data_IF_725310831393
#
_entry.id   IF_725310831393
#
_cell.length_a   1.000
_cell.length_b   1.000
_cell.length_c   1.000
_cell.angle_alpha   90.00
_cell.angle_beta   90.00
_cell.angle_gamma   90.00
#
_symmetry.space_group_name_H-M   'P 1'
#
loop_
_entity.id
_entity.type
_entity.pdbx_description
1 polymer ?
#
# COMPACT_ATOMS: atom_id res chain seq x y z
N UNK A 1 41.47 38.74 -15.33
CA UNK A 1 43.03 38.99 -16.10
C UNK A 1 43.53 37.80 -16.54
N UNK A 2 43.24 37.37 -17.83
CA UNK A 2 44.69 36.63 -18.31
C UNK A 2 43.39 35.16 -18.52
N UNK A 3 43.03 34.88 -19.81
CA UNK A 3 42.76 33.58 -20.53
C UNK A 3 44.37 32.84 -20.71
N UNK A 4 44.23 31.45 -20.96
CA UNK A 4 45.03 30.68 -21.96
C UNK A 4 44.14 29.69 -22.30
N UNK A 5 43.43 29.63 -23.71
CA UNK A 5 43.28 28.75 -24.36
C UNK A 5 45.07 27.71 -25.02
N UNK A 6 44.84 26.86 -25.38
CA UNK A 6 45.47 26.04 -26.05
C UNK A 6 45.23 24.81 -26.98
N UNK A 7 45.18 25.00 -28.35
CA UNK A 7 44.75 24.22 -29.21
C UNK A 7 45.85 23.34 -29.80
N UNK A 8 45.98 21.81 -29.62
CA UNK A 8 46.62 21.01 -30.81
C UNK A 8 45.97 20.66 -31.82
N UNK A 9 47.00 20.80 -32.88
CA UNK A 9 46.96 20.72 -34.31
C UNK A 9 47.22 18.94 -34.70
N UNK A 10 46.37 18.52 -35.42
CA UNK A 10 46.96 17.04 -36.06
C UNK A 10 48.07 17.50 -37.56
N UNK A 11 49.10 16.87 -37.24
CA UNK A 11 49.64 16.99 -38.20
C UNK A 11 49.39 15.39 -39.14
N UNK A 12 49.56 15.37 -40.45
CA UNK A 12 49.27 14.42 -41.49
C UNK A 12 50.91 14.39 -42.57
N UNK A 13 51.15 13.61 -42.07
CA UNK A 13 52.46 13.18 -42.57
C UNK A 13 51.87 11.82 -43.94
N UNK A 14 52.00 12.12 -45.17
CA UNK A 14 51.94 11.76 -46.13
C UNK A 14 53.15 10.66 -46.94
N UNK A 15 53.26 9.00 -46.70
CA UNK A 15 54.14 8.34 -47.49
C UNK A 15 53.43 7.72 -48.86
N UNK A 16 54.27 8.12 -50.05
CA UNK A 16 53.65 7.51 -51.15
C UNK A 16 54.47 5.78 -51.21
N UNK A 17 53.91 4.79 -51.74
CA UNK A 17 54.18 3.34 -52.17
C UNK A 17 53.27 2.86 -52.84
N UNK A 18 53.55 3.07 -54.13
CA UNK A 18 52.90 1.79 -54.83
C UNK A 18 53.44 0.04 -55.00
N UNK A 19 51.40 -0.23 -55.14
CA UNK A 19 51.94 -2.07 -55.50
C UNK A 19 50.57 -2.18 -56.12
N UNK A 20 50.60 -2.80 -56.98
CA UNK A 20 49.15 -2.77 -57.70
C UNK A 20 48.75 -4.76 -56.97
N UNK A 21 47.63 -4.49 -56.65
CA UNK A 21 46.85 -5.66 -56.05
C UNK A 21 44.92 -6.02 -56.37
N UNK A 22 44.74 -6.15 -56.97
CA UNK A 22 42.92 -5.61 -57.24
C UNK A 22 42.38 -6.94 -56.16
N UNK A 23 41.76 -6.11 -54.99
CA UNK A 23 41.01 -6.73 -54.11
C UNK A 23 39.52 -6.08 -53.78
N UNK A 24 38.83 -6.37 -54.25
CA UNK A 24 36.86 -5.62 -54.25
C UNK A 24 36.78 -5.74 -52.79
N UNK A 25 37.03 -5.05 -52.22
CA UNK A 25 36.60 -4.90 -50.94
C UNK A 25 34.97 -4.38 -50.67
N UNK A 26 34.35 -5.48 -50.74
CA UNK A 26 33.04 -4.79 -50.56
C UNK A 26 32.72 -4.19 -49.30
N UNK A 27 32.61 -3.24 -49.08
CA UNK A 27 32.38 -1.83 -48.01
C UNK A 27 30.60 -2.20 -47.52
N UNK A 28 30.58 -3.54 -46.98
CA UNK A 28 28.87 -3.55 -46.53
C UNK A 28 29.20 -2.34 -45.60
N UNK A 29 27.70 -1.10 -45.72
CA UNK A 29 27.29 -0.50 -45.25
C UNK A 29 26.96 -0.66 -43.81
N UNK A 30 27.52 -0.50 -42.78
CA UNK A 30 26.91 -0.83 -41.32
C UNK A 30 25.40 -0.26 -41.65
N UNK A 31 24.95 -2.07 -41.14
CA UNK A 31 23.21 -1.66 -40.91
C UNK A 31 23.13 -1.00 -39.69
N UNK A 32 21.51 -0.26 -39.83
CA UNK A 32 21.74 1.07 -38.79
C UNK A 32 20.76 -0.26 -37.56
N UNK A 33 21.32 -0.22 -36.28
CA UNK A 33 21.22 -1.52 -35.75
C UNK A 33 20.03 -0.95 -35.16
N UNK A 34 18.77 -1.55 -35.31
CA UNK A 34 17.49 -1.68 -34.93
C UNK A 34 17.35 -1.11 -33.25
N UNK A 35 16.88 0.42 -33.28
CA UNK A 35 16.63 0.51 -31.97
C UNK A 35 15.73 -0.44 -30.97
N UNK A 36 15.76 -0.55 -29.73
CA UNK A 36 15.34 -1.65 -29.16
C UNK A 36 13.44 -1.69 -29.30
N UNK A 37 12.80 -1.95 -29.88
CA UNK A 37 11.36 -1.55 -29.64
C UNK A 37 10.90 -1.66 -28.45
N UNK A 38 10.64 -0.60 -27.59
CA UNK A 38 10.17 -0.38 -26.32
C UNK A 38 8.95 -1.32 -25.96
N UNK A 39 8.96 -2.00 -24.53
CA UNK A 39 8.41 -2.88 -24.45
C UNK A 39 6.95 -2.52 -24.61
N UNK A 40 5.99 -3.43 -25.07
CA UNK A 40 4.63 -3.31 -24.94
C UNK A 40 3.98 -3.10 -23.06
N UNK A 41 3.23 -1.94 -22.61
CA UNK A 41 2.78 -2.36 -21.80
C UNK A 41 2.21 -3.50 -21.31
N UNK A 42 1.59 -4.22 -20.20
CA UNK A 42 1.16 -5.27 -20.16
C UNK A 42 -0.40 -4.90 -19.95
N UNK A 43 -1.75 -5.46 -20.54
CA UNK A 43 -3.02 -5.45 -20.26
C UNK A 43 -3.08 -5.59 -18.83
N UNK A 44 -4.50 -4.88 -18.53
CA UNK A 44 -4.87 -5.34 -17.19
C UNK A 44 -4.66 -6.56 -16.22
N UNK A 45 -5.37 -7.91 -17.20
CA UNK A 45 -5.53 -9.15 -16.69
C UNK A 45 -3.81 -9.18 -17.03
N UNK A 46 -2.73 -9.31 -17.54
CA UNK A 46 -1.53 -8.81 -17.02
C UNK A 46 -1.15 -9.04 -15.85
N UNK A 47 -1.40 -7.21 -15.60
CA UNK A 47 -1.07 -6.95 -14.22
C UNK A 47 -1.53 -7.41 -12.89
N UNK A 48 -2.87 -8.14 -13.36
CA UNK A 48 -3.12 -8.87 -12.58
C UNK A 48 -2.56 -10.40 -12.07
N UNK A 49 -2.32 -10.61 -13.41
CA UNK A 49 -1.35 -12.14 -12.87
C UNK A 49 -0.18 -11.77 -12.07
N UNK A 50 0.61 -10.65 -12.79
CA UNK A 50 1.89 -10.25 -12.65
C UNK A 50 2.04 -10.31 -10.84
N UNK A 51 0.79 -9.27 -10.23
CA UNK A 51 0.20 -8.83 -8.94
C UNK A 51 -0.21 -10.05 -8.19
N UNK A 52 -0.57 -11.56 -8.73
CA UNK A 52 -0.52 -12.62 -7.70
C UNK A 52 0.84 -13.46 -8.25
N UNK A 53 1.68 -13.21 -8.70
CA UNK A 53 2.56 -13.98 -9.40
C UNK A 53 3.47 -13.66 -7.88
N UNK A 54 3.85 -12.30 -8.35
CA UNK A 54 4.30 -11.85 -7.12
C UNK A 54 3.86 -12.27 -5.27
N UNK A 55 3.01 -12.19 -4.91
CA UNK A 55 2.21 -13.15 -3.97
C UNK A 55 2.21 -14.02 -3.36
N UNK A 56 2.27 -14.90 -4.85
CA UNK A 56 2.88 -16.54 -4.71
C UNK A 56 4.24 -16.54 -4.47
N UNK A 57 5.29 -15.74 -4.69
CA UNK A 57 6.65 -15.76 -4.47
C UNK A 57 6.87 -15.13 -3.10
N UNK A 58 6.02 -14.39 -2.33
CA UNK A 58 6.24 -14.06 -1.44
C UNK A 58 5.38 -15.60 -0.08
N UNK A 59 4.93 -16.09 -0.48
CA UNK A 59 4.34 -17.10 -0.12
C UNK A 59 5.47 -18.64 -0.07
N UNK A 60 5.67 -18.70 -1.41
CA UNK A 60 6.34 -19.79 -1.23
C UNK A 60 8.26 -19.21 -1.20
N UNK A 61 8.48 -18.36 -0.34
CA UNK A 61 9.72 -17.57 0.17
C UNK A 61 10.91 -17.67 -1.07
N UNK A 62 10.15 -17.19 -2.33
CA UNK A 62 11.36 -17.26 -3.22
C UNK A 62 11.52 -15.45 -3.17
N UNK A 63 12.31 -15.35 -2.36
CA UNK A 63 12.53 -13.69 -2.26
C UNK A 63 13.41 -13.12 -3.40
N UNK A 64 14.39 -13.78 -4.05
CA UNK A 64 15.03 -13.37 -4.82
C UNK A 64 14.05 -12.45 -5.76
N UNK A 65 13.02 -13.61 -6.65
CA UNK A 65 12.10 -13.25 -7.23
C UNK A 65 10.69 -12.14 -7.04
N UNK A 66 10.34 -12.89 -5.23
CA UNK A 66 10.08 -11.46 -5.09
C UNK A 66 10.38 -10.03 -5.30
N UNK A 67 11.36 -10.00 -4.74
CA UNK A 67 12.54 -8.54 -4.96
C UNK A 67 12.16 -7.47 -6.01
N UNK A 68 12.06 -8.89 -7.40
CA UNK A 68 11.71 -8.39 -8.53
C UNK A 68 10.39 -7.66 -9.16
N UNK A 69 9.53 -7.52 -8.00
CA UNK A 69 8.87 -7.04 -8.28
C UNK A 69 8.58 -5.28 -8.17
N UNK A 70 9.49 -4.95 -7.12
CA UNK A 70 9.71 -3.74 -6.85
C UNK A 70 10.85 -2.76 -7.59
N UNK A 71 10.56 -1.24 -8.43
CA UNK A 71 11.47 -1.19 -8.96
C UNK A 71 12.50 -0.73 -8.27
N UNK A 72 14.08 -0.23 -8.36
CA UNK A 72 15.31 0.27 -7.95
C UNK A 72 14.34 1.15 -7.06
N UNK A 73 13.80 2.29 -7.28
CA UNK A 73 13.58 3.68 -6.90
C UNK A 73 12.03 3.38 -5.57
N UNK A 74 11.73 2.19 -5.54
CA UNK A 74 10.24 1.69 -4.75
C UNK A 74 10.60 2.39 -3.41
N UNK A 75 9.45 2.85 -3.33
CA UNK A 75 8.96 2.82 -1.93
C UNK A 75 7.81 2.33 -1.43
N UNK A 76 8.01 1.91 0.02
CA UNK A 76 7.08 1.34 0.81
C UNK A 76 6.53 1.83 2.11
N UNK A 77 5.71 2.48 2.47
CA UNK A 77 5.21 2.31 3.53
C UNK A 77 4.68 0.74 4.53
N UNK A 78 5.27 0.39 5.05
CA UNK A 78 4.62 -0.49 6.15
C UNK A 78 4.64 -0.19 7.69
N UNK A 79 3.30 -0.82 8.27
CA UNK A 79 3.78 -1.21 9.98
C UNK A 79 5.02 -1.53 10.86
N UNK A 80 5.21 -0.81 11.60
CA UNK A 80 6.24 -1.01 12.56
C UNK A 80 7.88 -0.63 12.44
N UNK A 81 7.65 -0.27 11.27
CA UNK A 81 8.92 0.61 10.42
C UNK A 81 8.84 1.98 11.37
N UNK A 82 10.44 1.64 12.22
CA UNK A 82 10.68 3.16 12.21
C UNK A 82 11.30 4.55 11.60
N UNK A 83 10.78 4.71 10.58
CA UNK A 83 10.97 5.75 8.93
C UNK A 83 9.86 5.41 8.67
N UNK A 84 8.94 6.37 7.83
CA UNK A 84 8.26 6.73 7.21
C UNK A 84 7.79 5.89 5.89
N UNK A 85 9.03 5.65 5.06
CA UNK A 85 8.86 4.71 4.29
C UNK A 85 10.94 3.76 3.75
N UNK A 86 10.45 2.62 3.88
CA UNK A 86 11.32 1.76 2.82
C UNK A 86 11.49 2.70 1.93
N UNK A 87 12.97 2.42 1.21
CA UNK A 87 13.53 2.92 -0.36
C UNK A 87 14.30 1.77 -0.72
N UNK A 88 13.68 1.24 -2.06
CA UNK A 88 14.63 0.31 -2.79
C UNK A 88 13.85 -1.03 -2.58
N UNK A 89 14.34 -2.11 -3.51
CA UNK A 89 13.54 -3.64 -2.99
C UNK A 89 14.83 -4.14 -1.98
N UNK A 90 15.74 -3.82 -1.43
CA UNK A 90 16.65 -4.72 -0.30
C UNK A 90 15.62 -3.85 0.70
N UNK A 91 15.72 -2.91 1.44
CA UNK A 91 15.06 -2.59 2.32
C UNK A 91 13.58 -3.20 2.32
N UNK A 92 12.89 -3.02 1.39
CA UNK A 92 11.66 -3.22 1.86
C UNK A 92 11.63 -5.26 1.47
N UNK A 93 12.05 -5.57 1.09
CA UNK A 93 12.79 -7.20 1.14
C UNK A 93 12.87 -7.67 2.83
N UNK A 94 13.72 -6.73 3.37
CA UNK A 94 14.40 -7.29 4.46
C UNK A 94 13.35 -6.57 5.60
N UNK A 95 12.71 -5.87 5.42
CA UNK A 95 11.06 -5.89 6.28
C UNK A 95 10.23 -6.80 6.11
N UNK A 96 10.14 -8.17 5.30
CA UNK A 96 9.34 -9.12 5.17
C UNK A 96 10.11 -9.86 5.39
N UNK A 97 11.20 -9.94 5.43
CA UNK A 97 11.73 -11.51 5.99
C UNK A 97 12.03 -10.71 7.44
N UNK A 98 12.48 -10.01 7.95
CA UNK A 98 12.36 -9.69 9.50
C UNK A 98 10.48 -10.35 10.09
N UNK A 99 10.03 -9.97 9.07
CA UNK A 99 8.29 -10.52 9.43
C UNK A 99 8.08 -12.31 9.67
N UNK A 100 8.88 -12.34 8.67
CA UNK A 100 9.09 -14.11 8.34
C UNK A 100 10.03 -14.52 9.61
N UNK A 101 11.33 -14.09 10.19
CA UNK A 101 11.46 -14.52 11.08
C UNK A 101 10.72 -14.97 12.24
N UNK A 102 9.65 -13.94 12.99
CA UNK A 102 8.40 -13.97 13.71
C UNK A 102 7.40 -15.28 13.16
N UNK A 103 7.23 -15.16 12.41
CA UNK A 103 6.47 -16.27 11.51
C UNK A 103 7.00 -16.83 10.22
N UNK A 104 7.44 -17.95 10.65
CA UNK A 104 7.99 -18.67 9.35
C UNK A 104 6.83 -19.32 8.50
N UNK A 105 5.56 -19.16 8.94
CA UNK A 105 5.13 -19.91 7.93
C UNK A 105 3.71 -18.89 7.48
N UNK A 106 4.29 -17.59 7.46
CA UNK A 106 3.74 -16.71 7.01
C UNK A 106 3.17 -16.16 5.85
N UNK A 107 1.85 -16.01 5.49
CA UNK A 107 0.96 -16.53 3.82
C UNK A 107 0.38 -15.28 3.91
N UNK A 108 0.21 -14.71 2.69
CA UNK A 108 -1.28 -13.60 2.17
C UNK A 108 -1.90 -14.44 1.23
N UNK A 109 -3.18 -14.58 1.70
CA UNK A 109 -4.50 -14.91 0.85
C UNK A 109 -5.36 -13.61 0.10
N UNK A 110 -5.38 -13.66 -0.74
CA UNK A 110 -6.01 -12.15 -1.46
C UNK A 110 -7.64 -12.46 -1.07
N UNK A 111 -8.35 -11.42 -0.96
CA UNK A 111 -9.74 -11.90 -1.15
C UNK A 111 -10.53 -10.93 -1.95
N UNK A 112 -10.05 -9.89 -2.22
CA UNK A 112 -10.43 -8.93 -3.65
C UNK A 112 -9.14 -7.88 -4.25
N UNK A 113 -9.02 -7.82 -5.40
CA UNK A 113 -8.25 -7.37 -6.18
C UNK A 113 -8.89 -6.43 -7.02
N UNK A 114 -8.61 -5.47 -6.60
CA UNK A 114 -8.84 -3.92 -7.60
C UNK A 114 -8.02 -3.11 -8.49
N UNK A 115 -8.14 -3.34 -10.21
CA UNK A 115 -6.78 -2.48 -10.70
C UNK A 115 -7.66 -1.70 -11.72
N UNK A 116 -7.09 -0.42 -11.52
CA UNK A 116 -6.88 0.35 -13.23
C UNK A 116 -5.93 1.76 -13.25
N UNK A 117 -5.63 1.08 -14.68
CA UNK A 117 -4.70 1.73 -15.10
C UNK A 117 -3.04 1.42 -14.24
N UNK A 118 -2.45 1.81 -13.38
CA UNK A 118 -0.77 1.51 -12.98
C UNK A 118 -1.43 1.45 -11.34
N UNK A 119 -2.50 1.41 -11.22
CA UNK A 119 -2.91 1.08 -9.44
C UNK A 119 -3.58 -0.30 -9.74
N UNK A 120 -3.60 -1.15 -7.96
CA UNK A 120 -3.84 -1.77 -7.40
C UNK A 120 -4.11 -1.83 -6.06
N UNK A 121 -4.82 -2.39 -5.80
CA UNK A 121 -5.55 -2.62 -4.30
C UNK A 121 -5.54 -4.23 -3.64
N UNK A 122 -5.44 -4.74 -3.29
CA UNK A 122 -5.52 -5.67 -2.35
C UNK A 122 -6.39 -5.72 -0.82
N UNK A 123 -7.30 -6.71 -0.98
CA UNK A 123 -7.85 -6.76 0.48
C UNK A 123 -7.31 -8.11 0.61
N UNK A 124 -6.06 -8.54 1.97
CA UNK A 124 -5.96 -10.03 1.82
C UNK A 124 -5.82 -9.85 3.42
N UNK A 125 -6.30 -11.57 3.33
CA UNK A 125 -5.71 -12.01 5.34
C UNK A 125 -4.26 -12.68 4.94
N UNK A 126 -3.67 -12.25 6.31
CA UNK A 126 -2.57 -12.76 6.82
C UNK A 126 -2.32 -13.22 7.59
N UNK A 127 -1.77 -14.47 7.51
CA UNK A 127 -1.78 -15.88 8.35
C UNK A 127 -0.38 -16.01 8.72
N UNK A 128 -0.13 -16.71 9.79
CA UNK A 128 0.86 -17.54 10.51
C UNK A 128 0.91 -17.90 12.06
N UNK A 129 2.00 -18.33 12.36
CA UNK A 129 1.88 -18.94 13.80
C UNK A 129 3.63 -17.76 14.16
N UNK A 130 3.34 -17.39 15.28
CA UNK A 130 4.02 -17.27 16.25
C UNK A 130 5.32 -18.20 16.60
N UNK A 131 6.08 -18.44 15.78
CA UNK A 131 7.05 -19.37 16.61
C UNK A 131 8.86 -18.72 16.61
N UNK A 132 9.11 -18.09 16.26
CA UNK A 132 10.43 -16.81 15.93
C UNK A 132 10.25 -15.87 17.16
N UNK A 133 11.55 -15.24 17.12
CA UNK A 133 11.44 -13.40 18.05
C UNK A 133 10.41 -12.94 17.34
N UNK A 134 10.10 -12.31 18.87
CA UNK A 134 9.43 -10.79 18.54
C UNK A 134 10.17 -9.65 18.93
N UNK A 135 10.45 -8.66 17.46
CA UNK A 135 11.09 -7.53 18.14
C UNK A 135 10.05 -6.61 18.44
N UNK A 136 10.67 -6.02 19.73
CA UNK A 136 10.02 -5.05 20.42
C UNK A 136 10.60 -3.68 20.24
N UNK A 137 10.24 -2.55 20.41
CA UNK A 137 11.33 -1.28 20.57
C UNK A 137 12.01 -1.42 21.63
N UNK A 138 13.13 -0.03 21.78
CA UNK A 138 13.77 -0.11 22.31
C UNK A 138 14.91 -1.59 22.75
N UNK A 139 14.74 -2.08 20.91
CA UNK A 139 15.74 -3.41 20.94
C UNK A 139 15.50 -4.72 21.91
N UNK A 140 14.04 -4.46 22.69
CA UNK A 140 13.69 -5.79 23.41
C UNK A 140 13.43 -6.82 22.60
N UNK A 141 13.22 -8.00 22.86
CA UNK A 141 12.97 -8.86 22.11
C UNK A 141 12.36 -10.39 22.92
N UNK A 142 11.14 -11.03 22.86
CA UNK A 142 10.28 -12.12 23.53
C UNK A 142 10.46 -12.98 22.23
N UNK A 143 10.48 -14.32 23.41
CA UNK A 143 10.24 -15.95 22.77
C UNK A 143 8.76 -15.40 21.53
N UNK A 144 8.80 -16.29 20.53
CA UNK A 144 7.50 -16.97 20.46
C UNK A 144 6.51 -17.36 21.03
N UNK A 145 5.01 -16.33 20.82
CA UNK A 145 4.20 -16.93 21.68
C UNK A 145 3.45 -18.59 21.13
N UNK A 146 3.91 -18.88 20.28
CA UNK A 146 3.51 -20.63 19.42
C UNK A 146 2.03 -20.05 19.25
N UNK A 147 1.33 -18.71 19.20
CA UNK A 147 -0.13 -18.60 18.45
C UNK A 147 0.10 -17.89 17.17
N UNK A 148 -1.38 -18.46 16.50
CA UNK A 148 -1.42 -18.05 15.37
C UNK A 148 -2.22 -16.85 14.98
N UNK A 149 -1.93 -16.14 14.04
CA UNK A 149 -2.14 -14.67 13.43
C UNK A 149 -3.32 -14.95 12.52
N UNK A 150 -3.99 -14.24 11.98
CA UNK A 150 -5.34 -14.18 10.78
C UNK A 150 -5.83 -12.78 11.39
N UNK A 151 -5.53 -11.67 10.15
CA UNK A 151 -5.95 -10.66 10.54
C UNK A 151 -6.58 -10.01 8.77
N UNK A 152 -6.53 -9.36 8.29
CA UNK A 152 -6.68 -8.24 7.29
C UNK A 152 -5.81 -7.36 6.74
N UNK A 153 -5.52 -7.30 6.12
CA UNK A 153 -4.65 -5.86 5.69
C UNK A 153 -4.75 -5.37 4.24
N UNK A 154 -4.94 -4.26 4.24
CA UNK A 154 -5.18 -3.47 2.83
C UNK A 154 -3.65 -3.07 2.34
N UNK A 155 -3.49 -3.15 1.10
CA UNK A 155 -2.37 -3.12 0.45
C UNK A 155 -2.80 -1.99 -1.01
N UNK A 156 -2.15 -1.19 -1.63
CA UNK A 156 -2.11 -0.17 -2.57
C UNK A 156 -0.91 0.13 -3.29
N UNK A 157 -0.60 -0.40 -4.49
CA UNK A 157 0.60 -0.01 -5.42
C UNK A 157 0.38 -0.06 -6.29
N UNK A 158 0.76 1.73 -6.68
CA UNK A 158 1.52 1.97 -7.61
C UNK A 158 2.65 1.58 -8.50
N UNK A 159 2.53 1.11 -9.94
CA UNK A 159 3.19 -0.05 -10.83
C UNK A 159 3.82 1.21 -12.11
N UNK A 160 4.87 1.15 -12.28
CA UNK A 160 5.48 1.41 -13.90
C UNK A 160 4.72 0.66 -14.80
N UNK A 161 3.90 2.02 -15.79
CA UNK A 161 3.02 0.99 -16.75
C UNK A 161 4.43 0.06 -17.75
N UNK A 162 5.45 0.92 -18.08
CA UNK A 162 6.33 0.13 -18.56
C UNK A 162 6.80 -0.86 -19.20
N UNK A 163 7.21 -1.38 -17.28
CA UNK A 163 8.13 -2.22 -17.10
C UNK A 163 7.15 -2.89 -15.79
N UNK A 164 6.14 -2.90 -15.38
CA UNK A 164 5.48 -3.45 -14.25
C UNK A 164 5.89 -3.91 -13.19
N UNK A 165 6.71 -3.24 -12.77
CA UNK A 165 7.20 -2.60 -11.28
C UNK A 165 6.53 -1.76 -10.58
N UNK A 166 6.46 -2.42 -8.60
CA UNK A 166 5.96 -1.57 -7.85
C UNK A 166 6.88 -0.26 -7.39
N UNK A 167 5.96 0.89 -7.80
CA UNK A 167 6.91 2.30 -7.71
C UNK A 167 6.10 2.79 -6.36
N UNK A 168 5.42 2.82 -6.30
CA UNK A 168 5.12 2.97 -4.40
C UNK A 168 4.17 1.80 -3.90
N UNK A 169 4.53 1.73 -2.60
CA UNK A 169 3.51 0.57 -2.04
C UNK A 169 2.66 1.15 -0.51
N UNK A 170 1.49 0.95 -0.37
CA UNK A 170 0.81 1.37 0.76
C UNK A 170 0.64 -0.05 1.70
N UNK A 171 1.02 -0.55 2.88
CA UNK A 171 0.77 -1.74 3.56
C UNK A 171 0.09 -1.21 4.54
N UNK A 172 -1.30 -1.25 5.28
CA UNK A 172 -1.91 -1.39 6.73
C UNK A 172 -2.37 -2.49 7.05
N UNK A 173 -1.91 -3.08 7.89
CA UNK A 173 -2.30 -3.69 8.99
C UNK A 173 -2.65 -3.37 10.21
N UNK A 174 -3.67 -3.68 11.84
CA UNK A 174 -3.60 -3.26 12.61
C UNK A 174 -3.02 -3.65 14.04
N UNK A 175 -2.13 -3.30 14.13
CA UNK A 175 -0.78 -3.53 15.25
C UNK A 175 -1.33 -4.02 16.29
N UNK A 176 -3.20 -3.38 17.10
CA UNK A 176 -3.54 -3.88 18.42
C UNK A 176 -3.86 -5.26 18.00
N UNK A 177 -4.43 -5.60 16.56
CA UNK A 177 -4.98 -6.75 15.92
C UNK A 177 -3.94 -8.08 16.50
N UNK A 178 -2.89 -7.47 15.73
CA UNK A 178 -1.51 -8.49 15.96
C UNK A 178 -0.97 -8.97 17.35
N UNK A 179 -0.92 -8.35 18.25
CA UNK A 179 -0.79 -8.02 19.70
C UNK A 179 -1.83 -8.38 20.80
N UNK A 180 -2.70 -8.27 20.23
CA UNK A 180 -4.23 -9.09 20.81
C UNK A 180 -4.08 -10.33 20.65
N UNK A 181 -3.96 -11.02 19.50
CA UNK A 181 -4.25 -12.31 18.86
C UNK A 181 -2.84 -12.74 19.09
N UNK A 182 -1.82 -12.18 19.68
CA UNK A 182 -0.46 -12.87 19.82
C UNK A 182 -0.51 -13.29 21.42
N UNK A 183 -1.46 -12.16 22.03
CA UNK A 183 -1.86 -12.35 23.61
C UNK A 183 -0.34 -11.08 24.63
N UNK A 184 0.11 -10.58 24.20
CA UNK A 184 1.06 -9.52 24.38
C UNK A 184 -0.26 -8.03 24.46
N UNK A 185 -1.40 -8.03 24.21
CA UNK A 185 -2.00 -6.67 24.61
C UNK A 185 -3.40 -7.43 24.83
N UNK A 186 -4.30 -6.65 25.94
CA UNK A 186 -5.29 -7.11 26.13
C UNK A 186 -6.57 -6.00 25.98
N UNK A 187 -6.37 -5.26 24.78
CA UNK A 187 -7.18 -4.11 24.30
C UNK A 187 -7.87 -5.53 23.43
N UNK A 188 -9.10 -4.95 22.85
CA UNK A 188 -10.39 -5.37 22.07
C UNK A 188 -9.07 -5.63 20.67
N UNK A 189 -9.21 -6.25 20.22
CA UNK A 189 -8.87 -6.67 18.63
C UNK A 189 -9.66 -7.47 17.93
N UNK A 190 -9.86 -7.37 16.36
CA UNK A 190 -10.52 -8.57 16.14
C UNK A 190 -10.19 -10.06 16.20
N UNK A 191 -11.28 -10.94 16.32
CA UNK A 191 -10.82 -11.73 16.81
C UNK A 191 -9.69 -12.60 15.42
N UNK A 192 -8.76 -14.17 15.89
CA UNK A 192 -8.09 -14.42 14.48
C UNK A 192 -9.55 -15.59 13.30
N UNK A 193 -8.40 -14.64 12.65
CA UNK A 193 -9.41 -15.28 11.09
C UNK A 193 -8.95 -16.36 10.59
N UNK A 194 -9.50 -17.47 11.02
CA UNK A 194 -8.68 -18.74 9.70
C UNK A 194 -9.59 -19.32 8.83
N UNK A 195 -10.45 -18.71 8.15
CA UNK A 195 -11.03 -19.08 6.62
C UNK A 195 -10.24 -19.71 5.90
N UNK A 196 -11.05 -20.61 5.09
CA UNK A 196 -9.55 -21.67 4.17
C UNK A 196 -9.31 -20.36 2.72
N UNK A 197 -8.50 -19.96 2.29
CA UNK A 197 -7.96 -20.06 0.95
C UNK A 197 -9.23 -20.16 -0.21
N UNK A 198 -9.62 -18.37 -0.39
CA UNK A 198 -10.21 -18.01 -1.17
C UNK A 198 -10.08 -17.64 -2.26
N UNK A 199 -10.57 -17.93 -3.72
CA UNK A 199 -10.15 -17.35 -4.60
C UNK A 199 -10.73 -15.61 -4.60
N UNK A 200 -9.94 -14.82 -4.90
CA UNK A 200 -9.74 -13.54 -5.03
C UNK A 200 -11.05 -13.00 -5.66
N UNK A 201 -11.81 -12.12 -5.52
CA UNK A 201 -13.03 -11.33 -6.55
C UNK A 201 -12.07 -10.35 -7.15
N UNK A 202 -11.85 -10.15 -8.73
CA UNK A 202 -11.30 -9.13 -9.29
C UNK A 202 -11.94 -8.19 -9.85
N UNK A 203 -11.16 -7.09 -10.37
CA UNK A 203 -12.44 -5.87 -10.64
C UNK A 203 -11.65 -5.11 -11.34
N UNK A 204 -11.91 -5.01 -12.52
CA UNK A 204 -10.98 -4.24 -13.81
C UNK A 204 -11.82 -2.76 -13.85
N UNK A 205 -11.00 -1.98 -13.68
CA UNK A 205 -11.63 -0.68 -13.86
C UNK A 205 -12.02 -0.04 -15.31
N UNK A 206 -12.61 0.57 -15.58
CA UNK A 206 -12.89 0.46 -16.91
C UNK A 206 -12.46 1.92 -17.46
N UNK A 207 -12.85 3.42 -16.13
CA UNK A 207 -12.87 4.65 -16.29
C UNK A 207 -14.32 5.15 -17.13
N UNK A 208 -14.92 4.67 -16.87
CA UNK A 208 -16.92 4.99 -17.25
C UNK A 208 -17.13 6.32 -16.27
N UNK A 209 -18.41 6.70 -17.27
CA UNK A 209 -19.40 7.78 -16.35
C UNK A 209 -19.34 7.23 -14.71
N UNK A 210 -19.46 5.97 -14.64
CA UNK A 210 -20.22 5.00 -13.11
C UNK A 210 -18.88 5.46 -12.41
N UNK A 211 -17.73 4.91 -12.93
CA UNK A 211 -16.69 5.03 -12.22
C UNK A 211 -16.21 6.29 -11.65
N UNK A 212 -16.00 7.60 -12.86
CA UNK A 212 -16.43 8.72 -12.46
C UNK A 212 -16.94 9.29 -11.42
N UNK A 213 -18.42 8.83 -11.65
CA UNK A 213 -19.26 9.47 -10.36
C UNK A 213 -19.30 9.00 -9.34
N UNK A 214 -18.64 7.91 -8.81
CA UNK A 214 -18.12 7.36 -7.56
C UNK A 214 -16.67 7.63 -6.49
N UNK A 215 -16.16 8.24 -7.51
CA UNK A 215 -15.02 8.66 -7.45
C UNK A 215 -15.43 10.24 -7.10
N UNK A 216 -16.37 11.36 -7.49
CA UNK A 216 -17.20 12.51 -6.78
C UNK A 216 -17.91 12.46 -5.83
N UNK A 217 -19.03 11.25 -6.13
CA UNK A 217 -19.49 11.50 -4.77
C UNK A 217 -18.73 10.68 -3.37
N UNK A 218 -17.75 10.11 -3.50
CA UNK A 218 -16.43 9.76 -2.33
C UNK A 218 -15.55 11.26 -2.00
N UNK A 219 -15.45 12.05 -2.86
CA UNK A 219 -15.12 13.70 -2.52
C UNK A 219 -15.46 13.91 -2.11
N UNK A 220 -17.06 14.19 -2.34
CA UNK A 220 -17.86 15.08 -1.57
C UNK A 220 -17.93 14.58 -0.11
N UNK A 221 -18.26 13.04 0.11
CA UNK A 221 -18.45 12.58 1.55
C UNK A 221 -17.08 12.95 2.13
N UNK A 222 -15.56 12.58 1.30
CA UNK A 222 -14.78 13.23 2.45
C UNK A 222 -14.17 14.19 2.86
N UNK A 223 -15.09 15.83 2.28
CA UNK A 223 -15.08 16.82 2.52
C UNK A 223 -16.10 17.29 3.77
N UNK A 224 -17.21 16.65 3.24
CA UNK A 224 -18.48 16.22 4.48
C UNK A 224 -18.20 15.87 5.61
N UNK A 225 -17.33 14.69 5.98
CA UNK A 225 -16.66 13.99 7.01
C UNK A 225 -15.71 15.17 7.90
N UNK A 226 -14.57 15.59 6.89
CA UNK A 226 -13.82 16.14 7.20
C UNK A 226 -14.29 17.86 7.95
N UNK A 227 -15.47 18.12 7.17
CA UNK A 227 -16.53 19.28 7.91
C UNK A 227 -17.19 18.55 9.23
N UNK A 228 -16.86 17.59 10.05
CA UNK A 228 -18.24 17.25 10.72
C UNK A 228 -19.40 17.52 10.21
N UNK A 229 -19.57 17.36 8.98
CA UNK A 229 -21.16 17.69 9.22
C UNK A 229 -22.34 16.36 9.01
N UNK A 230 -22.89 16.28 9.95
CA UNK A 230 -23.95 15.17 9.91
C UNK A 230 -24.66 14.69 8.88
N UNK A 231 -24.42 15.31 7.69
CA UNK A 231 -24.99 15.28 7.03
C UNK A 231 -24.03 13.75 5.86
N UNK A 232 -23.49 13.67 6.21
CA UNK A 232 -22.34 12.59 5.53
C UNK A 232 -22.93 11.45 5.64
N UNK A 233 -23.37 11.26 6.66
CA UNK A 233 -24.03 9.92 7.25
C UNK A 233 -25.02 9.23 6.11
N UNK A 234 -26.17 10.36 5.70
CA UNK A 234 -26.97 10.33 4.73
C UNK A 234 -26.70 9.65 2.82
N UNK A 235 -25.10 9.51 2.96
CA UNK A 235 -24.38 8.75 1.68
C UNK A 235 -24.06 7.21 2.36
N UNK A 236 -24.23 7.00 3.58
CA UNK A 236 -24.43 5.39 4.08
C UNK A 236 -25.83 5.03 3.75
N UNK A 237 -25.94 4.00 3.31
CA UNK A 237 -26.91 2.98 2.90
C UNK A 237 -27.36 2.70 4.04
N UNK A 238 -28.95 1.92 4.26
CA UNK A 238 -29.55 1.99 5.66
C UNK A 238 -29.02 0.47 6.26
N UNK A 239 -28.14 -0.58 4.73
CA UNK A 239 -28.22 -1.66 5.50
C UNK A 239 -26.51 -2.13 5.01
N UNK A 240 -26.14 -0.36 5.03
CA UNK A 240 -24.47 -0.40 5.09
C UNK A 240 -23.42 -1.59 5.90
N UNK A 241 -22.90 -2.26 5.78
CA UNK A 241 -21.49 -2.75 6.65
C UNK A 241 -19.89 -2.15 6.35
N UNK A 242 -19.61 -1.96 7.51
CA UNK A 242 -18.45 -1.27 7.77
C UNK A 242 -17.35 -2.50 8.16
N UNK A 243 -16.29 -2.54 7.58
CA UNK A 243 -15.24 -3.49 7.73
C UNK A 243 -13.71 -2.66 8.90
N UNK A 244 -14.04 -1.89 9.59
CA UNK A 244 -13.49 -1.34 10.24
C UNK A 244 -12.22 -2.31 10.59
N UNK A 245 -10.80 -2.60 10.59
CA UNK A 245 -10.29 -3.54 10.71
C UNK A 245 -9.63 -3.26 12.11
N UNK A 246 -9.86 -1.72 13.19
CA UNK A 246 -9.96 -1.33 14.30
C UNK A 246 -10.16 -1.72 15.13
N UNK A 247 -11.55 -2.65 14.79
CA UNK A 247 -13.01 -2.95 15.43
C UNK A 247 -13.07 -4.34 15.86
N UNK A 248 -13.70 -4.79 16.94
CA UNK A 248 -13.62 -6.07 17.09
C UNK A 248 -14.66 -7.00 16.01
N UNK A 249 -15.32 -6.38 15.55
CA UNK A 249 -16.21 -6.88 14.94
C UNK A 249 -16.48 -5.88 13.92
N UNK A 250 -17.46 -6.07 12.72
CA UNK A 250 -17.81 -5.16 11.69
C UNK A 250 -19.20 -4.29 12.30
N UNK A 251 -19.26 -2.82 11.87
CA UNK A 251 -20.14 -2.38 12.48
C UNK A 251 -21.54 -1.95 11.16
N UNK A 252 -22.73 -1.73 11.98
CA UNK A 252 -23.41 -1.53 10.94
C UNK A 252 -23.22 0.04 10.87
N UNK A 253 -24.56 0.64 10.03
CA UNK A 253 -24.26 2.26 10.16
C UNK A 253 -24.88 3.03 10.92
N UNK A 254 -25.78 2.67 12.47
CA UNK A 254 -25.88 3.35 13.78
C UNK A 254 -24.45 3.07 14.25
N UNK A 255 -24.09 2.27 14.17
CA UNK A 255 -22.48 1.39 14.94
C UNK A 255 -21.37 2.77 14.67
N UNK A 256 -21.03 2.98 13.00
CA UNK A 256 -20.30 3.83 12.85
C UNK A 256 -20.77 5.11 12.76
N UNK A 257 -21.80 5.46 12.72
CA UNK A 257 -22.03 6.94 13.12
C UNK A 257 -21.58 7.34 14.69
N UNK A 258 -21.69 6.17 15.12
CA UNK A 258 -21.75 6.71 16.82
C UNK A 258 -20.12 6.66 16.74
N UNK A 259 -19.40 5.78 16.30
CA UNK A 259 -18.10 5.92 16.31
C UNK A 259 -17.65 7.04 15.71
N UNK A 260 -17.83 7.54 14.64
CA UNK A 260 -17.01 9.03 13.62
C UNK A 260 -17.45 9.84 14.61
N UNK A 261 -18.71 10.30 15.46
CA UNK A 261 -19.11 10.98 16.76
C UNK A 261 -18.08 11.39 17.24
N UNK A 262 -17.92 10.02 17.88
CA UNK A 262 -17.02 9.97 19.68
C UNK A 262 -15.50 10.67 19.02
N UNK A 263 -15.44 10.30 17.44
CA UNK A 263 -13.97 11.04 16.94
C UNK A 263 -13.79 11.92 17.19
N UNK A 264 -14.55 13.07 16.28
CA UNK A 264 -14.85 14.07 16.11
C UNK A 264 -14.72 14.74 17.79
N UNK A 265 -15.25 14.34 18.68
CA UNK A 265 -15.40 14.68 20.08
C UNK A 265 -14.12 14.78 20.52
N UNK A 266 -13.30 13.87 19.92
CA UNK A 266 -12.17 13.22 20.69
C UNK A 266 -11.07 14.32 19.59
N UNK A 267 -11.43 14.47 18.54
CA UNK A 267 -10.28 15.33 17.55
C UNK A 267 -11.07 16.43 16.75
N UNK A 268 -11.62 17.87 17.24
CA UNK A 268 -12.16 18.63 17.06
C UNK A 268 -11.62 19.19 15.35
N UNK A 269 -10.42 19.13 15.18
CA UNK A 269 -9.92 18.92 13.55
C UNK A 269 -9.71 18.03 12.91
N UNK A 270 -10.29 17.03 13.02
CA UNK A 270 -9.55 15.68 12.30
C UNK A 270 -10.09 15.78 10.80
N UNK A 271 -9.37 15.59 10.03
CA UNK A 271 -9.38 15.43 8.33
C UNK A 271 -9.02 14.69 7.89
N UNK A 272 -9.22 13.72 6.86
CA UNK A 272 -9.06 12.91 6.11
C UNK A 272 -8.31 13.56 4.56
N UNK A 273 -6.97 13.37 4.28
CA UNK A 273 -6.43 13.84 3.29
C UNK A 273 -6.25 12.65 2.09
N UNK A 274 -6.92 12.68 1.05
CA UNK A 274 -6.18 11.28 0.16
C UNK A 274 -4.89 12.12 -1.01
N UNK A 275 -4.58 10.86 -0.75
CA UNK A 275 -3.01 11.02 -1.36
C UNK A 275 -3.56 10.22 -2.88
N UNK A 276 -3.84 9.43 -3.15
CA UNK A 276 -4.47 9.23 -3.96
C UNK A 276 -6.12 8.68 -4.01
N UNK A 277 -6.71 8.23 -5.52
CA UNK A 277 -8.06 8.10 -4.74
C UNK A 277 -8.65 7.71 -6.41
N UNK A 278 -8.86 6.23 -6.59
CA UNK A 278 -9.45 5.98 -8.31
C UNK A 278 -10.51 4.75 -7.65
N UNK A 279 -11.12 4.21 -8.84
CA UNK A 279 -12.13 3.47 -9.18
C UNK A 279 -12.07 2.18 -9.74
N UNK A 280 -12.33 1.35 -9.25
CA UNK A 280 -12.90 -0.23 -10.47
C UNK A 280 -14.32 -0.60 -10.25
N UNK A 281 -15.24 -0.53 -11.36
CA UNK A 281 -16.78 -0.93 -11.05
C UNK A 281 -17.35 0.18 -10.03
N UNK A 282 -17.91 -0.92 -9.24
CA UNK A 282 -18.85 -0.47 -7.99
C UNK A 282 -17.42 0.56 -6.50
N UNK A 283 -16.52 -0.08 -6.87
CA UNK A 283 -15.65 0.18 -5.50
C UNK A 283 -15.17 1.62 -5.86
N UNK A 284 -14.18 2.75 -4.79
CA UNK A 284 -13.64 3.47 -5.35
C UNK A 284 -12.36 3.11 -4.15
N UNK A 285 -10.91 3.63 -4.26
CA UNK A 285 -9.98 2.92 -3.40
C UNK A 285 -9.45 4.78 -3.00
N UNK A 286 -9.00 4.83 -1.34
CA UNK A 286 -8.60 5.70 -1.34
C UNK A 286 -7.41 5.17 -0.45
N UNK A 287 -6.08 5.77 -0.54
CA UNK A 287 -4.75 6.20 0.42
C UNK A 287 -5.12 7.44 0.61
N UNK A 288 -4.08 8.02 1.94
CA UNK A 288 -4.04 9.33 2.21
C UNK A 288 -4.11 9.26 3.77
N UNK A 289 -4.16 9.90 4.54
CA UNK A 289 -3.55 10.49 6.05
C UNK A 289 -4.88 10.73 6.79
N UNK A 290 -4.67 10.51 8.22
CA UNK A 290 -5.97 11.26 9.09
C UNK A 290 -5.52 11.65 10.19
N UNK A 291 -5.29 13.21 9.74
CA UNK A 291 -4.97 14.08 10.64
C UNK A 291 -5.85 15.03 11.67
N UNK A 292 -5.09 15.40 13.21
CA UNK A 292 -5.77 15.87 13.80
C UNK A 292 -5.09 15.89 15.28
N UNK A 293 -5.72 16.90 15.91
CA UNK A 293 -5.35 17.04 17.44
C UNK A 293 -5.89 16.69 18.23
N UNK A 294 -5.70 15.37 19.42
CA UNK A 294 -6.43 14.94 20.65
C UNK A 294 -6.60 16.03 21.23
N UNK A 295 -7.91 16.86 21.22
CA UNK A 295 -8.36 17.88 22.19
C UNK A 295 -9.20 17.43 22.99
N UNK A 296 -10.09 16.02 22.92
CA UNK A 296 -11.03 15.58 24.03
C UNK A 296 -10.49 14.04 24.24
N UNK A 297 -11.68 13.62 25.43
CA UNK A 297 -11.46 12.39 25.64
C UNK A 297 -11.86 11.42 24.62
N UNK A 298 -10.77 10.29 24.56
CA UNK A 298 -11.23 9.00 23.22
C UNK A 298 -11.44 7.67 24.73
N UNK A 299 -12.99 7.50 24.83
CA UNK A 299 -13.46 6.87 25.66
C UNK A 299 -13.21 5.09 25.29
N UNK A 300 -13.59 5.33 23.62
CA UNK A 300 -13.18 3.76 23.19
C UNK A 300 -12.00 3.20 23.18
N UNK A 301 -10.57 3.89 23.63
CA UNK A 301 -9.63 3.27 23.89
C UNK A 301 -8.94 4.14 25.47
N UNK A 302 -9.78 4.46 26.18
CA UNK A 302 -9.53 4.75 27.53
C UNK A 302 -8.50 5.99 27.99
N UNK A 303 -8.69 6.49 26.37
CA UNK A 303 -7.68 7.49 25.70
C UNK A 303 -8.28 9.51 26.80
N UNK A 304 -7.34 9.39 27.67
CA UNK A 304 -7.60 11.06 28.05
C UNK A 304 -7.26 12.18 27.07
N UNK A 305 -7.89 13.44 27.31
CA UNK A 305 -7.37 14.29 25.78
C UNK A 305 -5.88 14.67 26.34
N UNK A 306 -4.55 14.57 25.61
CA UNK A 306 -3.61 14.70 25.40
C UNK A 306 -3.23 15.87 24.61
N UNK A 307 -3.82 16.78 23.69
CA UNK A 307 -3.13 18.03 23.46
C UNK A 307 -2.23 17.46 22.20
N UNK A 308 -1.99 16.54 21.84
CA UNK A 308 -1.13 15.71 20.81
C UNK A 308 -1.38 15.77 19.17
N UNK A 309 -0.86 15.91 18.51
CA UNK A 309 -1.49 16.15 17.06
C UNK A 309 -0.76 14.27 16.96
N UNK A 310 -1.53 13.70 15.85
CA UNK A 310 -1.39 12.67 15.26
C UNK A 310 -1.82 12.98 13.38
N UNK A 311 -0.78 11.94 13.06
CA UNK A 311 -0.78 11.62 11.59
C UNK A 311 -0.75 10.71 11.72
N UNK A 312 -2.03 9.69 11.04
CA UNK A 312 -1.83 8.22 10.75
C UNK A 312 -2.53 7.91 9.43
N UNK A 313 -1.78 6.95 8.70
CA UNK A 313 -2.00 6.26 6.73
C UNK A 313 -3.44 5.59 7.35
N UNK A 314 -3.94 6.04 6.08
CA UNK A 314 -5.00 5.03 5.93
C UNK A 314 -5.11 4.88 4.35
N UNK A 315 -6.21 3.13 4.52
CA UNK A 315 -6.70 2.87 3.01
C UNK A 315 -7.98 2.62 3.35
N UNK A 316 -8.76 2.95 2.28
CA UNK A 316 -10.40 3.02 2.53
C UNK A 316 -10.69 2.27 0.90
N UNK A 317 -11.73 1.46 0.90
CA UNK A 317 -12.17 0.95 0.03
C UNK A 317 -13.32 0.72 0.38
N UNK A 318 -14.33 1.63 -0.67
CA UNK A 318 -15.67 1.48 -0.40
C UNK A 318 -16.08 1.22 -1.61
N UNK A 319 -17.52 0.47 -1.28
CA UNK A 319 -18.48 -0.18 -2.50
C UNK A 319 -19.69 0.74 -2.43
N UNK A 320 -19.72 1.21 -3.89
CA UNK A 320 -21.17 1.88 -4.23
C UNK A 320 -21.91 1.33 -4.86
N UNK A 321 -23.55 1.44 -4.98
CA UNK A 321 -24.49 1.07 -5.13
C UNK A 321 -25.74 1.75 -5.06
N UNK A 322 -26.01 2.40 -5.89
CA UNK A 322 -27.37 3.24 -6.37
C UNK A 322 -26.78 4.41 -5.79
N UNK A 323 -25.88 4.97 -5.63
CA UNK A 323 -25.49 6.42 -4.86
C UNK A 323 -25.23 6.16 -3.86
N UNK A 324 -24.99 4.98 -3.26
CA UNK A 324 -25.14 4.92 -1.59
C UNK A 324 -23.82 3.69 -1.62
N UNK A 325 -22.96 4.13 -0.37
CA UNK A 325 -22.03 3.06 0.14
C UNK A 325 -22.68 2.05 0.74
N UNK A 326 -22.17 0.77 0.29
CA UNK A 326 -22.76 -0.46 0.61
C UNK A 326 -21.68 -1.15 1.99
N UNK A 327 -20.74 -1.08 1.06
CA UNK A 327 -19.62 -1.03 2.06
C UNK A 327 -18.45 -0.78 2.36
N UNK A 328 -18.26 -0.64 3.16
CA UNK A 328 -16.74 0.37 3.84
C UNK A 328 -15.54 -0.58 4.10
N UNK A 329 -14.40 -0.58 3.45
CA UNK A 329 -13.15 -1.35 4.88
C UNK A 329 -12.35 -0.76 5.00
N UNK A 330 -12.21 0.02 6.26
CA UNK A 330 -11.00 1.02 6.58
C UNK A 330 -10.01 -0.35 6.95
N UNK A 331 -8.98 0.64 6.95
CA UNK A 331 -7.34 0.12 7.45
C UNK A 331 -6.49 0.79 7.67
N UNK A 332 -6.31 1.10 8.90
CA UNK A 332 -5.79 1.83 9.81
C UNK A 332 -5.25 1.16 10.90
N UNK A 333 -3.33 1.64 11.28
CA UNK A 333 -2.93 0.87 12.28
C UNK A 333 -3.02 1.71 13.40
N UNK A 334 -3.88 1.32 14.64
CA UNK A 334 -4.04 2.19 15.61
C UNK A 334 -3.11 1.31 16.53
N UNK A 335 -2.24 0.98 16.58
CA UNK A 335 -1.50 0.61 17.72
C UNK A 335 -0.47 2.29 17.21
N UNK A 336 0.08 2.42 16.26
CA UNK A 336 0.54 3.52 15.75
C UNK A 336 0.01 4.78 15.67
N UNK A 337 -1.15 4.45 15.88
CA UNK A 337 -2.70 6.22 16.08
C UNK A 337 -2.27 6.27 17.84
N UNK A 338 -2.21 5.02 18.74
CA UNK A 338 -2.47 5.33 19.89
C UNK A 338 -1.28 5.58 20.66
N UNK A 339 0.45 5.44 19.87
CA UNK A 339 1.57 5.48 20.35
C UNK A 339 2.05 7.13 20.22
N UNK A 340 1.46 7.61 19.20
CA UNK A 340 1.75 9.04 18.98
C UNK A 340 0.91 9.86 20.08
N UNK A 341 -0.10 9.26 20.62
CA UNK A 341 -0.69 9.96 21.47
C UNK A 341 -0.65 9.33 22.93
N UNK A 342 0.59 8.80 23.52
CA UNK A 342 0.93 8.05 24.57
C UNK A 342 1.64 9.15 25.41
N UNK A 343 1.29 9.38 26.19
CA UNK A 343 2.10 10.21 27.12
C UNK A 343 3.50 9.67 27.83
N UNK A 344 4.66 10.06 27.37
CA UNK A 344 5.76 9.45 28.22
C UNK A 344 6.24 10.10 29.20
#
# INVERSE_FOLDING_TARGET
>A
MNKRTDKAKAACVIGFALALGGLVSACGSPQPKESPVPPKPLTAEERVRWYQTCWTDFNEKKWDDFKTCYAPIATSQQPGQGKPYLTGPAEILAAWQDFEKSFPDIRGEGQLILINGNHIAGISLLKGTNTGLIFLPENKQISGTNKKIGLLFGHVVEIDPLVTKVLKENVVMDGVTLENQLGLLKMAGRPLMDTGAVMPAIVIGKNDDTEMKNIEATKSWMEMWSKHDPAVFNVLAGDAVIHDITRPKDMNKAESVNSDKSLWEAFSDLKLAASSMWAAGDYVVIAGTSDGTNDGDLPAVKLKKTGKKVSAPYIEIDRLRDDKIKEVWFFMDNANFISQLAVK
#
